data_IF_444453620912
#
_entry.id   IF_444453620912
#
_cell.length_a   1.000
_cell.length_b   1.000
_cell.length_c   1.000
_cell.angle_alpha   90.00
_cell.angle_beta   90.00
_cell.angle_gamma   90.00
#
_symmetry.space_group_name_H-M   'P 1'
#
loop_
_entity.id
_entity.type
_entity.pdbx_description
1 polymer ?
#
# COMPACT_ATOMS: atom_id res chain seq x y z
N UNK A 1 4.70 -34.48 -14.05
CA UNK A 1 3.06 -33.52 -13.90
C UNK A 1 3.55 -32.18 -14.53
N UNK A 2 3.46 -31.53 -15.66
CA UNK A 2 3.51 -30.01 -15.67
C UNK A 2 2.08 -29.33 -15.63
N UNK A 3 1.86 -28.35 -15.36
CA UNK A 3 2.87 -27.40 -14.26
C UNK A 3 2.30 -26.35 -14.83
N UNK A 4 2.16 -25.50 -13.11
CA UNK A 4 1.17 -24.06 -12.95
C UNK A 4 2.16 -23.19 -13.58
N UNK A 5 2.16 -22.03 -15.25
CA UNK A 5 2.23 -21.11 -15.39
C UNK A 5 1.35 -20.15 -15.08
N UNK A 6 1.60 -19.05 -14.12
CA UNK A 6 1.16 -18.01 -14.31
C UNK A 6 2.26 -16.82 -14.47
N UNK A 7 2.73 -16.65 -15.75
CA UNK A 7 3.84 -15.67 -15.85
C UNK A 7 2.86 -14.59 -16.24
N UNK A 8 2.73 -13.41 -15.66
CA UNK A 8 2.00 -12.69 -15.85
C UNK A 8 2.58 -10.62 -15.89
N UNK A 9 3.63 -10.73 -16.64
CA UNK A 9 4.47 -8.88 -16.79
C UNK A 9 3.75 -8.48 -17.79
N UNK A 10 3.14 -7.39 -17.25
CA UNK A 10 2.22 -6.38 -18.08
C UNK A 10 3.53 -5.50 -17.82
N UNK A 11 3.90 -4.79 -19.12
CA UNK A 11 4.90 -3.26 -18.64
C UNK A 11 3.95 -2.09 -20.05
N UNK A 12 3.59 -1.19 -19.30
CA UNK A 12 2.72 -0.29 -20.17
C UNK A 12 3.15 1.29 -19.29
N UNK A 13 3.85 2.08 -20.19
CA UNK A 13 4.42 3.54 -19.67
C UNK A 13 3.02 4.41 -19.72
N UNK A 14 3.90 5.26 -19.15
CA UNK A 14 2.88 5.87 -17.98
C UNK A 14 1.98 7.13 -17.73
N UNK A 15 0.86 7.05 -17.54
CA UNK A 15 -0.25 8.18 -17.53
C UNK A 15 -0.84 8.58 -15.95
N UNK A 16 -1.51 7.61 -15.18
CA UNK A 16 -1.40 7.33 -14.13
C UNK A 16 -0.61 6.30 -12.72
N UNK A 17 0.14 7.37 -11.86
CA UNK A 17 1.07 6.31 -11.37
C UNK A 17 0.14 5.33 -10.29
N UNK A 18 -0.18 4.40 -10.84
CA UNK A 18 -0.68 3.35 -10.56
C UNK A 18 -0.01 1.95 -9.29
N UNK A 19 0.14 2.18 -8.15
CA UNK A 19 0.98 1.48 -7.49
C UNK A 19 0.31 0.19 -6.94
N UNK A 20 1.21 -0.59 -7.14
CA UNK A 20 0.39 -1.96 -6.44
C UNK A 20 1.57 -2.01 -5.17
N UNK A 21 0.46 -2.23 -4.27
CA UNK A 21 0.61 -2.66 -2.99
C UNK A 21 0.03 -3.74 -2.09
N UNK A 22 0.55 -4.84 -1.61
CA UNK A 22 0.06 -5.76 -0.51
C UNK A 22 -1.30 -5.20 -0.25
N UNK A 23 -2.15 -6.19 -0.21
CA UNK A 23 -3.44 -6.35 0.17
C UNK A 23 -3.39 -6.06 1.88
N UNK A 24 -2.46 -6.28 3.03
CA UNK A 24 -2.69 -5.89 3.84
C UNK A 24 -1.96 -4.64 4.69
N UNK A 25 -1.56 -3.77 3.19
CA UNK A 25 -1.48 -2.67 3.69
C UNK A 25 -2.65 -1.41 3.43
N UNK A 26 -3.46 -2.26 3.19
CA UNK A 26 -4.87 -1.47 3.09
C UNK A 26 -5.69 -1.51 4.21
N UNK A 27 -5.95 -0.28 4.86
CA UNK A 27 -7.04 -0.44 5.95
C UNK A 27 -8.75 -0.12 5.16
N UNK A 28 -9.47 -1.30 5.56
CA UNK A 28 -10.30 -1.12 5.60
C UNK A 28 -11.42 -0.52 6.64
N UNK A 29 -11.49 0.77 6.65
CA UNK A 29 -12.43 1.86 7.36
C UNK A 29 -13.61 1.95 6.83
N UNK A 30 -14.26 2.43 8.20
CA UNK A 30 -16.24 2.90 7.54
C UNK A 30 -16.00 3.85 6.53
N UNK A 31 -14.87 5.02 6.27
CA UNK A 31 -15.23 6.16 5.65
C UNK A 31 -14.13 5.42 4.28
N UNK A 32 -14.11 4.47 3.90
CA UNK A 32 -13.49 3.54 2.97
C UNK A 32 -11.63 3.65 2.81
N UNK A 33 -11.62 2.51 1.65
CA UNK A 33 -10.09 2.66 1.70
C UNK A 33 -8.99 3.46 1.78
N UNK A 34 -8.19 3.37 3.17
CA UNK A 34 -6.89 4.08 3.48
C UNK A 34 -5.89 3.44 3.45
N UNK A 35 -5.14 4.23 3.29
CA UNK A 35 -3.13 3.48 3.39
C UNK A 35 -2.73 4.11 4.25
N UNK A 36 -1.60 4.12 5.06
CA UNK A 36 -1.05 4.55 6.41
C UNK A 36 0.40 5.11 6.04
N UNK A 37 0.72 6.17 5.55
CA UNK A 37 1.75 6.69 5.55
C UNK A 37 2.41 7.38 6.81
N UNK A 38 3.86 7.31 6.95
CA UNK A 38 4.97 7.46 7.80
C UNK A 38 5.36 8.59 7.40
N UNK A 39 5.27 9.63 8.02
CA UNK A 39 6.27 10.84 7.69
C UNK A 39 7.47 10.98 8.17
N UNK A 40 8.86 11.35 7.32
CA UNK A 40 10.19 11.37 8.30
C UNK A 40 10.40 11.55 9.62
N UNK A 41 9.19 12.65 10.37
CA UNK A 41 9.32 12.59 11.22
C UNK A 41 8.89 11.09 12.45
N UNK A 42 8.51 10.63 11.92
CA UNK A 42 7.90 9.14 12.45
C UNK A 42 6.51 9.16 12.75
N UNK A 43 5.90 10.25 11.98
CA UNK A 43 4.33 10.67 12.30
C UNK A 43 3.27 9.82 11.26
N UNK A 44 2.37 9.35 11.89
CA UNK A 44 1.38 8.77 11.14
C UNK A 44 0.39 9.33 10.22
N UNK A 45 0.06 9.08 9.33
CA UNK A 45 -1.18 10.07 8.02
C UNK A 45 -1.56 8.68 7.51
N UNK A 46 -2.88 9.15 7.57
CA UNK A 46 -3.70 8.09 6.96
C UNK A 46 -4.28 8.82 5.84
N UNK A 47 -3.96 8.44 4.33
CA UNK A 47 -4.05 8.81 3.09
C UNK A 47 -5.39 7.97 2.50
N UNK A 48 -6.41 8.79 2.26
CA UNK A 48 -7.69 8.00 1.59
C UNK A 48 -6.77 7.75 0.19
N UNK A 49 -7.32 6.71 -0.56
CA UNK A 49 -6.93 5.85 -1.53
C UNK A 49 -7.76 5.41 -2.84
N UNK A 50 -7.81 5.12 -3.95
CA UNK A 50 -8.55 4.39 -4.83
C UNK A 50 -8.51 3.37 -4.85
N UNK A 51 -8.82 2.69 -4.92
CA UNK A 51 -8.57 1.26 -5.26
C UNK A 51 -8.95 1.15 -6.57
N UNK A 52 -7.98 0.55 -7.26
CA UNK A 52 -7.87 -0.02 -9.13
C UNK A 52 -8.33 -1.56 -8.87
N UNK A 53 -7.62 -2.83 -9.62
CA UNK A 53 -8.04 -3.82 -9.22
C UNK A 53 -7.27 -4.22 -8.69
N UNK A 54 -8.23 -5.34 -8.17
CA UNK A 54 -7.36 -6.72 -6.88
C UNK A 54 -7.12 -7.59 -7.34
N UNK A 55 -5.64 -8.35 -7.13
CA UNK A 55 -5.31 -9.12 -7.83
C UNK A 55 -4.81 -10.16 -6.65
N UNK A 56 -5.53 -10.25 -5.77
CA UNK A 56 -6.00 -11.41 -4.54
C UNK A 56 -4.96 -11.04 -3.71
N UNK A 57 -3.47 -11.09 -3.58
CA UNK A 57 -2.32 -11.38 -2.73
C UNK A 57 -1.93 -9.51 -2.52
N UNK A 58 -2.31 -8.61 -3.39
CA UNK A 58 -1.75 -7.41 -3.87
C UNK A 58 -3.11 -6.62 -4.23
N UNK A 59 -3.02 -5.06 -4.72
CA UNK A 59 -4.25 -3.77 -4.99
C UNK A 59 -3.49 -2.95 -6.03
N UNK A 60 -4.27 -2.72 -6.71
CA UNK A 60 -3.72 -1.08 -7.44
C UNK A 60 -4.35 -0.30 -6.48
N UNK A 61 -3.44 0.48 -6.58
CA UNK A 61 -3.91 2.12 -6.08
C UNK A 61 -3.91 2.85 -7.50
N UNK A 62 -5.16 3.34 -7.66
CA UNK A 62 -5.10 4.55 -8.95
C UNK A 62 -4.85 5.94 -8.64
N UNK A 63 -5.18 5.91 -7.37
CA UNK A 63 -5.30 7.58 -6.70
C UNK A 63 -4.68 7.54 -5.48
N UNK A 64 -4.37 9.18 -5.15
CA UNK A 64 -4.30 9.21 -3.39
C UNK A 64 -2.78 9.06 -3.15
N UNK A 65 -1.85 8.38 -3.79
CA UNK A 65 -0.53 8.63 -3.71
C UNK A 65 0.36 8.91 -4.58
N UNK A 66 1.56 9.95 -3.97
CA UNK A 66 2.17 10.96 -4.83
C UNK A 66 3.66 9.86 -5.22
N UNK A 67 3.54 9.11 -4.86
CA UNK A 67 5.51 7.64 -5.04
C UNK A 67 5.99 7.91 -4.06
N UNK A 68 5.85 9.07 -2.82
CA UNK A 68 6.92 9.72 -1.89
C UNK A 68 6.80 9.83 -0.72
N UNK A 69 5.61 8.58 -0.33
CA UNK A 69 4.90 7.97 0.64
C UNK A 69 5.95 6.54 1.22
N UNK A 70 5.93 6.91 2.64
CA UNK A 70 6.32 5.49 3.56
C UNK A 70 5.08 4.61 3.84
N UNK A 71 4.67 3.76 3.21
CA UNK A 71 3.43 3.18 3.77
C UNK A 71 3.66 1.59 4.55
N UNK A 72 2.84 1.35 5.27
CA UNK A 72 2.89 0.94 6.80
C UNK A 72 2.37 -0.47 6.21
N UNK A 73 3.09 -1.23 6.02
CA UNK A 73 2.51 -3.19 5.02
C UNK A 73 1.81 -3.74 6.09
N UNK A 74 1.99 -3.38 6.99
CA UNK A 74 0.87 -4.52 8.38
C UNK A 74 0.83 -3.29 9.27
N UNK A 75 -0.61 -2.32 9.33
CA UNK A 75 -0.56 -1.58 10.68
C UNK A 75 -0.63 -1.95 11.61
N UNK A 76 -0.33 -2.17 13.00
CA UNK A 76 -0.68 -2.66 14.26
C UNK A 76 -2.10 -2.07 14.39
N UNK A 77 -3.03 -3.08 14.97
CA UNK A 77 -4.07 -2.69 15.31
C UNK A 77 -4.20 -1.95 16.76
N UNK A 78 -4.87 -0.26 16.30
CA UNK A 78 -5.09 0.66 17.16
C UNK A 78 -4.01 2.40 16.30
N UNK A 79 -3.32 2.03 15.58
CA UNK A 79 -2.83 3.31 14.76
C UNK A 79 -3.62 4.36 14.86
N UNK A 80 -3.47 5.70 15.07
CA UNK A 80 -4.39 7.21 15.18
C UNK A 80 -3.25 7.96 14.25
N UNK A 81 -4.26 8.73 13.38
CA UNK A 81 -3.92 9.85 12.83
C UNK A 81 -3.01 10.87 13.91
N UNK A 82 -1.55 10.90 13.39
CA UNK A 82 -1.07 11.68 14.66
C UNK A 82 -0.05 10.65 15.54
N UNK A 83 -0.32 9.54 15.30
CA UNK A 83 0.50 8.63 15.95
C UNK A 83 2.15 8.91 15.60
N UNK A 84 3.00 8.72 16.64
CA UNK A 84 4.55 8.41 16.25
C UNK A 84 4.49 6.69 16.29
N UNK A 85 5.26 6.62 15.28
CA UNK A 85 5.73 5.02 15.39
C UNK A 85 6.97 5.09 15.18
N UNK A 86 8.42 3.73 15.30
CA UNK A 86 9.57 3.50 14.81
C UNK A 86 8.62 2.47 13.67
N UNK A 87 9.10 3.16 12.51
CA UNK A 87 9.20 2.11 11.58
C UNK A 87 10.10 1.16 11.37
N UNK A 88 9.91 -0.10 11.75
CA UNK A 88 10.78 -0.96 11.16
C UNK A 88 10.73 -1.42 9.94
N UNK A 89 11.69 -0.47 9.53
CA UNK A 89 12.16 -0.82 7.80
C UNK A 89 12.22 -2.45 7.94
N UNK A 90 11.54 -3.44 7.44
CA UNK A 90 11.91 -4.24 7.08
C UNK A 90 12.94 -4.80 6.01
N UNK A 91 14.20 -4.93 6.42
CA UNK A 91 15.24 -5.02 5.58
C UNK A 91 15.05 -6.89 5.51
N UNK A 92 15.02 -7.05 3.93
CA UNK A 92 14.76 -8.33 3.19
C UNK A 92 15.95 -8.61 3.33
N UNK A 93 17.09 -9.39 3.93
CA UNK A 93 17.75 -10.07 3.87
C UNK A 93 17.92 -11.24 3.18
#
# INVERSE_FOLDING_TARGET
>A
MPGMYAQVKFSLAPVDAMWVVPATTLLARSSGPQVVDVRRDGTVHYLAVQLGRDLGNSVEIVAGLSGSERLVVSPPDGLKEGMRVAAEETKRN
#
